data_IF_547037606307
#
_entry.id   IF_547037606307
#
_cell.length_a   1.000
_cell.length_b   1.000
_cell.length_c   1.000
_cell.angle_alpha   90.00
_cell.angle_beta   90.00
_cell.angle_gamma   90.00
#
_symmetry.space_group_name_H-M   'P 1'
#
loop_
_entity.id
_entity.type
_entity.pdbx_description
1 polymer ?
#
# COMPACT_ATOMS: atom_id res chain seq x y z
N UNK A 1 6.54 7.93 28.43
CA UNK A 1 7.66 7.10 27.61
C UNK A 1 7.39 7.09 26.00
N UNK A 2 8.69 7.29 25.13
CA UNK A 2 8.24 7.39 24.08
C UNK A 2 9.13 5.55 23.32
N UNK A 3 8.26 5.46 22.49
CA UNK A 3 8.44 4.06 21.44
C UNK A 3 8.35 3.96 20.39
N UNK A 4 8.81 3.23 19.66
CA UNK A 4 9.12 3.24 17.92
C UNK A 4 8.39 2.19 18.01
N UNK A 5 7.39 2.34 16.75
CA UNK A 5 6.40 1.39 16.52
C UNK A 5 6.90 0.78 15.24
N UNK A 6 6.96 -0.53 14.70
CA UNK A 6 7.22 -1.31 13.71
C UNK A 6 6.27 -2.22 13.52
N UNK A 7 5.53 -1.73 12.17
CA UNK A 7 4.41 -2.55 11.38
C UNK A 7 4.99 -3.37 10.50
N UNK A 8 4.61 -4.58 10.94
CA UNK A 8 5.29 -5.79 9.49
C UNK A 8 3.70 -5.85 9.08
N UNK A 9 3.71 -6.05 7.70
CA UNK A 9 2.44 -6.24 6.51
C UNK A 9 2.51 -7.45 6.29
N UNK A 10 3.02 -8.85 6.34
CA UNK A 10 3.19 -9.66 5.91
C UNK A 10 2.33 -10.54 4.97
N UNK A 11 2.68 -11.77 4.40
CA UNK A 11 1.48 -12.30 3.22
C UNK A 11 0.07 -13.05 4.07
N UNK A 12 0.66 -13.65 4.98
CA UNK A 12 -0.78 -13.96 5.46
C UNK A 12 -1.03 -13.65 6.94
N UNK A 13 0.10 -12.47 7.98
CA UNK A 13 -1.03 -11.98 8.54
C UNK A 13 0.49 -10.57 8.56
N UNK A 14 -0.43 -9.23 9.68
CA UNK A 14 -0.05 -8.34 10.19
C UNK A 14 0.10 -8.21 11.68
N UNK A 15 1.45 -7.79 11.74
CA UNK A 15 2.17 -7.85 13.25
C UNK A 15 2.25 -6.15 13.76
N UNK A 16 2.41 -6.08 14.78
CA UNK A 16 3.01 -4.32 15.18
C UNK A 16 4.05 -4.73 16.25
N UNK A 17 4.89 -4.16 16.68
CA UNK A 17 6.01 -4.60 17.90
C UNK A 17 6.09 -3.26 18.24
N UNK A 18 6.24 -2.75 19.61
CA UNK A 18 6.71 -1.76 19.95
C UNK A 18 8.19 -2.12 21.01
N UNK A 19 9.17 -0.99 20.00
CA UNK A 19 10.39 -1.22 20.69
C UNK A 19 10.36 0.36 21.65
N UNK A 20 11.11 -0.08 23.14
CA UNK A 20 11.70 1.67 23.90
C UNK A 20 12.85 1.90 23.56
N UNK A 21 13.65 2.87 23.85
CA UNK A 21 14.38 3.49 23.18
C UNK A 21 15.88 2.38 23.75
N UNK A 22 16.23 1.58 24.57
CA UNK A 22 16.87 0.95 24.51
C UNK A 22 16.98 -0.21 23.60
N UNK A 23 16.00 -0.52 23.11
CA UNK A 23 15.83 -1.45 21.45
C UNK A 23 15.19 -2.37 22.01
N UNK A 24 14.73 -2.63 23.56
CA UNK A 24 13.81 -3.77 23.86
C UNK A 24 12.33 -3.86 23.58
N UNK A 25 11.94 -5.09 22.65
CA UNK A 25 10.58 -4.76 22.49
C UNK A 25 9.56 -5.01 24.24
N UNK A 26 8.82 -3.74 24.07
CA UNK A 26 7.79 -3.88 24.74
C UNK A 26 6.35 -4.53 24.92
N UNK A 27 5.80 -4.40 23.71
CA UNK A 27 4.13 -5.40 23.28
C UNK A 27 4.72 -5.98 21.72
N UNK A 28 4.28 -6.73 21.53
CA UNK A 28 3.63 -7.47 20.55
C UNK A 28 2.19 -7.73 19.87
N UNK A 29 1.58 -7.43 18.90
CA UNK A 29 0.76 -8.19 18.54
C UNK A 29 0.58 -8.27 17.01
N UNK A 30 -0.33 -9.55 16.42
CA UNK A 30 -0.24 -9.96 15.65
C UNK A 30 -1.47 -10.52 15.30
N UNK A 31 -2.18 -10.62 13.98
CA UNK A 31 -3.08 -11.05 13.57
C UNK A 31 -3.69 -11.47 11.81
N UNK A 32 -3.46 -12.96 11.29
CA UNK A 32 -4.01 -13.33 10.12
C UNK A 32 -5.11 -12.67 9.51
N UNK A 33 -4.99 -12.50 8.15
CA UNK A 33 -6.27 -12.45 7.39
C UNK A 33 -6.49 -12.98 6.20
N UNK A 34 -7.48 -12.77 5.71
CA UNK A 34 -8.04 -13.73 4.81
C UNK A 34 -7.25 -13.94 3.34
N UNK A 35 -7.21 -15.17 2.81
CA UNK A 35 -6.35 -15.70 1.29
C UNK A 35 -7.50 -15.84 0.65
N UNK A 36 -7.52 -15.26 -0.66
CA UNK A 36 -8.22 -15.74 -1.65
C UNK A 36 -7.57 -16.28 -2.87
N UNK A 37 -8.68 -17.18 -3.66
CA UNK A 37 -7.92 -18.24 -4.07
C UNK A 37 -9.05 -18.39 -5.49
N UNK A 38 -9.32 -17.25 -6.10
CA UNK A 38 -10.40 -17.17 -7.18
C UNK A 38 -10.39 -18.24 -8.56
N UNK A 39 -9.04 -18.37 -9.09
CA UNK A 39 -8.51 -19.11 -9.96
C UNK A 39 -7.45 -20.03 -9.69
N UNK A 40 -7.24 -21.27 -10.55
CA UNK A 40 -5.88 -22.12 -10.37
C UNK A 40 -4.87 -21.19 -10.22
N UNK A 41 -4.00 -20.82 -9.61
CA UNK A 41 -2.67 -19.78 -9.97
C UNK A 41 -3.22 -18.31 -9.19
N UNK A 42 -3.92 -18.34 -9.31
CA UNK A 42 -4.78 -16.79 -8.96
C UNK A 42 -4.71 -16.40 -7.24
N UNK A 43 -3.80 -15.54 -6.60
CA UNK A 43 -4.01 -15.09 -5.05
C UNK A 43 -4.35 -13.91 -5.01
N UNK A 44 -5.00 -13.69 -4.32
CA UNK A 44 -5.73 -12.06 -3.98
C UNK A 44 -5.69 -11.65 -2.52
N UNK A 45 -5.54 -10.52 -1.94
CA UNK A 45 -6.02 -10.11 -1.04
C UNK A 45 -6.96 -8.67 -0.88
N UNK A 46 -8.00 -8.68 0.39
CA UNK A 46 -8.36 -7.55 0.50
C UNK A 46 -7.52 -6.09 1.08
N UNK A 47 -7.73 -5.17 0.48
CA UNK A 47 -6.97 -4.48 0.91
C UNK A 47 -7.30 -3.84 2.34
N UNK A 48 -8.65 -3.26 2.20
CA UNK A 48 -9.34 -2.96 3.30
C UNK A 48 -9.07 -3.66 4.43
N UNK A 49 -9.41 -5.18 4.07
CA UNK A 49 -8.61 -5.95 4.86
C UNK A 49 -7.13 -5.89 5.97
N UNK A 50 -6.39 -5.72 5.10
CA UNK A 50 -5.23 -5.72 5.38
C UNK A 50 -4.84 -4.25 6.15
N UNK A 51 -5.55 -3.47 5.99
CA UNK A 51 -5.61 -1.94 6.33
C UNK A 51 -6.22 -2.50 7.44
N UNK A 52 -7.18 -2.70 7.98
CA UNK A 52 -8.22 -2.94 9.17
C UNK A 52 -7.58 -3.93 10.21
N UNK A 53 -6.93 -4.89 10.16
CA UNK A 53 -5.94 -5.65 10.60
C UNK A 53 -4.64 -5.09 10.87
N UNK A 54 -3.61 -4.42 10.13
CA UNK A 54 -2.89 -4.27 10.44
C UNK A 54 -3.27 -2.30 11.75
N UNK A 55 -4.05 -1.96 11.27
CA UNK A 55 -4.52 -0.80 12.57
C UNK A 55 -4.91 -1.36 13.80
N UNK A 56 -5.83 -2.72 13.64
CA UNK A 56 -6.28 -3.50 14.89
C UNK A 56 -4.91 -4.12 15.49
N UNK A 57 -4.07 -4.33 14.97
CA UNK A 57 -2.63 -5.12 16.00
C UNK A 57 -1.75 -3.62 16.52
N UNK A 58 -1.67 -3.09 15.58
CA UNK A 58 -1.13 -1.91 16.39
C UNK A 58 -1.72 -1.29 17.25
N UNK A 59 -3.47 -0.50 17.56
CA UNK A 59 -4.15 -0.63 18.89
C UNK A 59 -4.16 -1.66 20.14
N UNK A 60 -3.49 -2.99 19.58
CA UNK A 60 -3.98 -3.72 20.46
C UNK A 60 -2.13 -4.14 21.15
N UNK A 61 -1.22 -3.66 20.43
CA UNK A 61 -0.20 -3.75 21.18
C UNK A 61 -0.09 -2.42 22.21
N UNK A 62 -0.44 -1.16 21.73
CA UNK A 62 -0.65 0.07 22.35
C UNK A 62 -1.62 -0.74 23.58
N UNK A 63 -2.83 -0.94 23.39
CA UNK A 63 -3.65 -0.84 25.10
C UNK A 63 -2.67 -2.25 25.51
N UNK A 64 -2.11 -2.90 25.32
CA UNK A 64 -1.18 -3.90 26.20
C UNK A 64 -0.24 -3.35 27.19
N UNK A 65 -0.05 -2.03 26.70
CA UNK A 65 1.17 -1.29 27.77
C UNK A 65 0.86 -0.23 28.02
N UNK A 66 -0.32 -0.05 27.94
CA UNK A 66 -0.84 1.69 28.04
C UNK A 66 -0.62 3.01 27.49
N UNK A 67 -0.24 2.66 26.10
CA UNK A 67 0.34 3.26 25.32
C UNK A 67 -0.87 4.18 24.59
N UNK A 68 0.08 5.73 24.26
CA UNK A 68 -0.88 6.74 24.02
C UNK A 68 -0.54 6.82 22.32
N UNK A 69 -1.26 7.21 21.61
CA UNK A 69 -0.67 8.08 20.17
C UNK A 69 1.07 8.72 20.33
N UNK A 70 0.52 9.74 21.42
CA UNK A 70 1.57 10.78 21.32
C UNK A 70 2.92 10.22 21.93
N UNK A 71 2.51 8.53 22.44
CA UNK A 71 3.92 8.00 22.98
C UNK A 71 4.50 7.13 22.13
N UNK A 72 4.07 7.47 20.63
CA UNK A 72 4.81 6.83 19.67
C UNK A 72 5.55 8.08 18.86
N UNK A 73 6.89 7.79 19.16
CA UNK A 73 7.93 9.35 18.31
C UNK A 73 8.08 8.97 16.75
N UNK A 74 8.29 7.27 16.25
CA UNK A 74 8.03 7.25 15.07
C UNK A 74 7.48 5.72 14.70
N UNK A 75 6.87 5.17 13.18
CA UNK A 75 6.60 4.61 13.07
C UNK A 75 7.33 4.15 11.50
N UNK A 76 7.77 2.70 11.97
CA UNK A 76 8.92 1.55 10.66
C UNK A 76 7.92 0.89 10.13
N UNK A 77 8.07 0.62 8.84
CA UNK A 77 6.83 -0.08 8.13
C UNK A 77 7.70 -1.35 7.38
N UNK A 78 7.03 -2.56 7.57
CA UNK A 78 7.51 -3.51 6.62
C UNK A 78 7.25 -4.39 6.18
N UNK A 79 6.67 -4.53 4.65
CA UNK A 79 5.70 -5.11 4.10
C UNK A 79 6.15 -6.82 3.54
N UNK A 80 4.91 -7.42 2.51
CA UNK A 80 5.02 -8.23 1.12
C UNK A 80 5.22 -7.05 0.22
N UNK A 81 6.57 -6.99 -0.24
CA UNK A 81 6.80 -6.39 -1.46
C UNK A 81 5.96 -7.14 -2.92
N UNK A 82 5.89 -6.65 -4.40
CA UNK A 82 5.44 -6.76 -5.09
C UNK A 82 4.13 -6.70 -5.22
N UNK A 83 3.29 -7.02 -4.30
CA UNK A 83 1.79 -6.83 -3.96
C UNK A 83 1.10 -5.43 -4.57
N UNK A 84 0.33 -5.88 -5.72
CA UNK A 84 0.02 -4.61 -6.39
C UNK A 84 -2.02 -4.25 -5.77
N UNK A 85 -1.83 -3.16 -4.99
CA UNK A 85 -3.08 -2.34 -5.01
C UNK A 85 -3.41 -1.21 -5.77
N UNK A 86 -4.64 -1.33 -6.09
CA UNK A 86 -4.99 0.10 -7.11
C UNK A 86 -6.25 0.83 -6.31
N UNK A 87 -6.49 2.15 -5.63
CA UNK A 87 -7.56 2.59 -5.76
C UNK A 87 -7.82 3.83 -5.95
N UNK A 88 -9.24 4.41 -5.95
CA UNK A 88 -9.76 5.55 -6.13
C UNK A 88 -9.02 6.52 -5.46
N UNK A 89 -8.68 7.82 -5.79
CA UNK A 89 -8.19 8.74 -5.40
C UNK A 89 -8.93 9.94 -4.47
N UNK A 90 -9.90 9.80 -4.65
CA UNK A 90 -11.10 10.88 -4.15
C UNK A 90 -11.95 10.14 -3.34
N UNK A 91 -11.91 9.03 -3.28
CA UNK A 91 -13.20 7.55 -2.04
C UNK A 91 -11.81 7.21 -1.54
N UNK A 92 -11.00 6.50 -1.61
CA UNK A 92 -9.75 5.91 -0.71
C UNK A 92 -10.13 4.30 -1.08
N UNK A 93 -11.45 4.29 -1.78
CA UNK A 93 -11.53 2.84 -1.97
C UNK A 93 -11.07 1.57 -3.08
N UNK A 94 -10.21 0.85 -2.87
CA UNK A 94 -9.44 -0.31 -3.73
C UNK A 94 -10.76 -0.55 -4.77
N UNK A 95 -9.98 -0.44 -5.93
CA UNK A 95 -10.96 -0.77 -7.57
C UNK A 95 -11.10 -2.27 -7.52
N UNK A 96 -10.47 -3.38 -6.59
CA UNK A 96 -10.41 -4.66 -6.89
C UNK A 96 -9.59 -4.77 -6.06
N UNK A 97 -9.67 -6.41 -5.70
CA UNK A 97 -8.69 -6.89 -4.74
C UNK A 97 -7.30 -6.79 -5.15
N UNK A 98 -6.17 -6.64 -4.01
CA UNK A 98 -4.91 -6.53 -4.40
C UNK A 98 -4.49 -8.04 -4.84
N UNK A 99 -3.66 -7.90 -5.82
CA UNK A 99 -3.17 -9.06 -6.93
C UNK A 99 -1.79 -9.07 -6.31
N UNK A 100 -1.43 -10.18 -5.26
CA UNK A 100 -0.78 -10.82 -4.64
C UNK A 100 0.57 -11.21 -5.63
N UNK A 101 1.97 -11.20 -4.73
CA UNK A 101 2.78 -11.27 -5.28
C UNK A 101 3.62 -12.69 -6.00
N UNK A 102 2.75 -13.76 -5.32
CA UNK A 102 2.36 -15.16 -5.93
C UNK A 102 1.49 -15.57 -6.83
N UNK A 103 0.52 -14.65 -7.32
CA UNK A 103 -0.12 -14.69 -8.11
C UNK A 103 0.14 -14.70 -9.67
N UNK A 104 0.27 -15.71 -10.56
CA UNK A 104 0.50 -16.11 -11.79
C UNK A 104 -0.41 -15.40 -13.38
N UNK A 105 -1.32 -14.94 -12.72
CA UNK A 105 -2.14 -14.28 -14.00
C UNK A 105 -1.46 -13.67 -14.77
N UNK A 106 -0.48 -13.34 -14.45
CA UNK A 106 -0.05 -12.50 -15.86
C UNK A 106 1.21 -13.36 -16.69
N UNK A 107 1.35 -14.59 -15.98
CA UNK A 107 2.51 -15.12 -16.70
C UNK A 107 2.72 -15.24 -18.49
N UNK A 108 0.96 -15.43 -18.76
CA UNK A 108 1.23 -15.53 -20.56
C UNK A 108 2.20 -13.98 -21.12
N UNK A 109 1.18 -12.79 -20.19
CA UNK A 109 1.76 -11.89 -20.72
C UNK A 109 3.25 -11.67 -20.47
N UNK A 110 3.87 -11.81 -19.45
CA UNK A 110 5.47 -11.81 -19.29
C UNK A 110 6.36 -12.47 -20.38
N UNK A 111 5.52 -13.98 -21.13
CA UNK A 111 5.74 -14.37 -22.13
C UNK A 111 6.05 -13.91 -23.48
N UNK A 112 4.72 -12.99 -23.76
CA UNK A 112 4.90 -12.24 -24.64
C UNK A 112 6.04 -11.38 -24.93
N UNK A 113 6.08 -10.72 -23.91
CA UNK A 113 7.03 -9.44 -23.33
C UNK A 113 8.11 -9.96 -23.86
N UNK A 114 8.95 -11.63 -23.34
CA UNK A 114 10.05 -12.55 -24.08
C UNK A 114 10.35 -12.67 -25.33
N UNK A 115 8.62 -12.49 -25.83
CA UNK A 115 8.93 -13.39 -27.35
C UNK A 115 9.56 -12.08 -28.21
N UNK A 116 8.64 -10.90 -27.53
CA UNK A 116 9.35 -9.76 -28.33
C UNK A 116 10.54 -9.19 -28.24
N UNK A 117 11.40 -9.69 -27.21
CA UNK A 117 13.15 -9.43 -27.10
C UNK A 117 13.21 -8.15 -25.81
N UNK A 118 12.07 -8.55 -25.49
CA UNK A 118 12.31 -7.25 -24.51
C UNK A 118 12.48 -7.29 -22.83
N UNK A 119 13.52 -8.50 -23.41
CA UNK A 119 14.10 -8.85 -21.60
C UNK A 119 15.21 -8.17 -21.49
N UNK A 120 16.51 -7.98 -22.48
CA UNK A 120 17.40 -7.66 -21.75
C UNK A 120 16.95 -5.72 -21.38
N UNK A 121 16.12 -4.85 -22.20
CA UNK A 121 15.62 -3.49 -22.13
C UNK A 121 15.22 -3.76 -20.28
N UNK A 122 14.17 -4.74 -19.95
CA UNK A 122 13.45 -4.30 -18.82
C UNK A 122 14.99 -4.78 -18.02
N UNK A 123 15.85 -5.69 -17.83
CA UNK A 123 17.02 -6.12 -17.25
C UNK A 123 17.88 -5.49 -16.53
N UNK A 124 18.13 -4.59 -17.85
CA UNK A 124 18.95 -3.44 -18.21
C UNK A 124 18.92 -2.13 -16.94
N UNK A 125 17.52 -1.85 -17.38
CA UNK A 125 16.84 -0.42 -16.32
C UNK A 125 16.77 -1.13 -14.58
N UNK A 126 15.88 -2.30 -14.34
CA UNK A 126 15.56 -2.56 -13.56
C UNK A 126 16.27 -3.51 -12.79
N UNK A 127 17.64 -4.42 -12.94
CA UNK A 127 18.18 -5.47 -12.54
C UNK A 127 17.17 -6.67 -12.18
N UNK A 128 15.71 -6.77 -12.91
CA UNK A 128 15.17 -8.05 -13.00
C UNK A 128 14.52 -8.72 -13.86
N UNK A 129 14.19 -10.17 -14.10
CA UNK A 129 13.79 -10.62 -14.60
C UNK A 129 12.23 -10.44 -15.55
N UNK A 130 11.87 -10.59 -16.50
CA UNK A 130 10.63 -10.52 -16.82
C UNK A 130 9.52 -11.41 -15.92
N UNK A 131 8.77 -11.54 -15.28
CA UNK A 131 8.54 -12.71 -14.18
C UNK A 131 7.04 -11.86 -13.51
N UNK A 132 5.83 -12.37 -13.65
CA UNK A 132 4.53 -12.25 -13.40
C UNK A 132 4.73 -12.02 -11.55
N UNK A 133 5.56 -12.54 -10.94
CA UNK A 133 6.05 -12.22 -9.69
C UNK A 133 5.85 -10.80 -9.25
N UNK A 134 6.56 -9.47 -10.30
CA UNK A 134 6.61 -8.19 -9.83
C UNK A 134 5.52 -7.53 -10.04
N UNK A 135 5.01 -6.53 -9.81
CA UNK A 135 4.13 -5.56 -9.85
C UNK A 135 3.42 -5.14 -11.12
N UNK A 136 4.55 -4.97 -12.17
CA UNK A 136 4.12 -4.11 -13.44
C UNK A 136 3.32 -4.47 -14.36
N UNK A 137 3.11 -5.96 -14.45
CA UNK A 137 2.48 -6.64 -15.06
C UNK A 137 0.97 -7.17 -14.57
N UNK A 138 1.37 -7.07 -12.97
CA UNK A 138 -0.45 -6.91 -12.21
C UNK A 138 -1.32 -5.64 -12.53
N UNK A 139 -0.07 -4.25 -12.64
CA UNK A 139 -0.75 -3.36 -12.78
C UNK A 139 -1.29 -3.30 -14.24
N UNK A 140 -0.76 -3.63 -15.17
CA UNK A 140 -1.41 -3.81 -16.42
C UNK A 140 -2.55 -4.19 -16.67
N UNK A 141 -2.08 -5.37 -16.02
CA UNK A 141 -3.29 -6.65 -16.05
C UNK A 141 -5.21 -5.69 -15.31
N UNK A 142 -4.83 -5.17 -14.11
CA UNK A 142 -5.68 -4.38 -13.55
C UNK A 142 -6.34 -3.41 -14.22
N UNK A 143 -5.66 -2.77 -15.07
CA UNK A 143 -5.99 -1.70 -16.32
C UNK A 143 -6.53 -1.81 -17.44
N UNK A 144 -6.45 -3.33 -17.75
CA UNK A 144 -7.38 -3.76 -18.74
C UNK A 144 -8.31 -5.05 -18.32
N UNK A 145 -8.19 -5.34 -17.41
CA UNK A 145 -9.35 -5.85 -17.36
C UNK A 145 -10.46 -5.63 -16.15
N UNK A 146 -9.76 -4.56 -15.32
CA UNK A 146 -10.85 -4.32 -14.65
C UNK A 146 -11.86 -3.14 -15.27
N UNK A 147 -13.56 -2.99 -14.99
CA UNK A 147 -14.40 -2.11 -15.84
C UNK A 147 -14.05 -0.43 -15.22
N UNK A 148 -13.37 0.30 -16.68
CA UNK A 148 -13.40 1.31 -16.38
C UNK A 148 -12.20 2.04 -15.62
N UNK A 149 -10.96 1.23 -15.20
CA UNK A 149 -9.92 1.49 -14.48
C UNK A 149 -8.87 2.32 -15.17
N UNK A 150 -8.90 1.65 -16.75
CA UNK A 150 -8.22 2.86 -17.78
C UNK A 150 -8.26 3.98 -17.76
N UNK A 151 -9.70 4.29 -17.78
CA UNK A 151 -10.50 5.47 -18.30
C UNK A 151 -9.94 6.53 -16.73
N UNK A 152 -10.34 6.29 -16.08
CA UNK A 152 -9.73 7.23 -14.55
C UNK A 152 -8.56 7.15 -14.59
N UNK A 153 -7.98 5.59 -15.18
CA UNK A 153 -6.15 6.11 -14.77
C UNK A 153 -5.32 7.23 -15.43
N UNK A 154 -6.39 7.44 -16.81
CA UNK A 154 -5.42 8.56 -17.29
C UNK A 154 -6.12 9.94 -17.21
N UNK A 155 -7.63 9.95 -16.43
CA UNK A 155 -7.90 10.79 -15.86
C UNK A 155 -7.49 11.09 -14.19
N UNK A 156 -6.19 10.74 -14.40
CA UNK A 156 -6.01 10.89 -12.84
C UNK A 156 -6.10 10.45 -11.52
N UNK A 157 -7.35 9.97 -11.50
CA UNK A 157 -8.47 9.60 -10.52
C UNK A 157 -8.52 8.09 -9.56
N UNK A 158 -7.02 7.54 -10.37
CA UNK A 158 -6.88 6.19 -9.86
C UNK A 158 -4.95 6.51 -9.22
N UNK A 159 -4.88 5.70 -7.75
CA UNK A 159 -3.55 5.77 -7.44
C UNK A 159 -3.10 3.89 -6.96
N UNK A 160 -1.52 4.37 -7.96
CA UNK A 160 -1.02 2.68 -7.42
C UNK A 160 -0.01 2.66 -6.54
N UNK A 161 0.00 1.68 -5.63
CA UNK A 161 1.05 1.27 -4.33
C UNK A 161 1.18 -0.01 -4.59
N UNK A 162 2.40 -0.49 -3.48
CA UNK A 162 2.07 -1.71 -3.03
C UNK A 162 1.96 -1.06 -1.68
N UNK A 163 1.88 -2.60 -1.03
CA UNK A 163 1.15 -2.42 0.59
C UNK A 163 1.75 -1.37 1.64
N UNK A 164 2.93 -1.00 1.42
CA UNK A 164 3.63 -0.05 2.13
C UNK A 164 2.94 1.26 1.86
N UNK A 165 2.88 1.73 0.46
CA UNK A 165 2.00 3.01 0.00
C UNK A 165 0.82 2.90 0.28
N UNK A 166 -0.01 1.46 0.26
CA UNK A 166 -1.42 2.14 1.13
C UNK A 166 -1.53 2.33 2.13
N UNK A 167 -0.25 1.81 3.00
CA UNK A 167 -0.63 2.07 4.42
C UNK A 167 -0.45 3.43 4.95
N UNK A 168 1.02 4.11 3.98
CA UNK A 168 1.58 5.19 4.20
C UNK A 168 0.24 6.07 3.63
N UNK A 169 -0.52 5.99 3.10
CA UNK A 169 -1.57 6.49 2.18
C UNK A 169 -2.66 6.73 3.31
N UNK A 170 -2.93 5.23 3.91
CA UNK A 170 -4.10 5.37 4.71
C UNK A 170 -3.50 6.21 5.99
N UNK A 171 -2.80 6.18 6.49
CA UNK A 171 -1.81 6.46 7.96
C UNK A 171 -1.87 7.70 7.82
N UNK A 172 -1.63 8.48 6.10
CA UNK A 172 -1.92 9.89 6.13
C UNK A 172 -3.14 10.36 5.40
N UNK A 173 -4.28 9.55 5.93
CA UNK A 173 -5.13 10.14 5.29
C UNK A 173 -5.69 10.57 4.44
N UNK A 174 -5.07 9.87 2.92
CA UNK A 174 -4.58 10.92 1.44
C UNK A 174 -3.85 11.39 1.13
N UNK A 175 -3.28 12.33 2.66
CA UNK A 175 -2.24 13.29 2.25
C UNK A 175 -0.63 12.77 1.51
N UNK A 176 -0.12 11.37 1.55
CA UNK A 176 1.07 10.93 0.62
C UNK A 176 0.77 10.04 0.24
N UNK A 177 1.04 10.33 -1.15
CA UNK A 177 1.29 9.18 -2.47
C UNK A 177 2.81 8.45 -2.60
N UNK A 178 3.42 8.02 -1.23
CA UNK A 178 4.76 7.58 -1.94
C UNK A 178 5.33 6.09 -1.59
N UNK A 179 6.35 5.69 -1.88
CA UNK A 179 7.23 4.70 -1.67
C UNK A 179 8.74 4.87 -1.78
N UNK A 180 8.93 3.93 -0.94
CA UNK A 180 10.78 3.93 -1.04
C UNK A 180 11.62 3.26 -1.92
N UNK A 181 12.89 3.77 -2.19
CA UNK A 181 13.61 3.17 -3.32
C UNK A 181 12.90 1.33 -3.00
N UNK A 182 13.55 0.72 -2.21
CA UNK A 182 13.36 -0.88 -2.11
C UNK A 182 12.20 -1.31 -2.91
N UNK A 183 10.65 -0.44 -2.28
CA UNK A 183 9.88 -1.44 -2.31
C UNK A 183 9.48 -0.63 -4.17
N UNK A 184 9.83 0.54 -4.91
CA UNK A 184 9.79 0.67 -6.17
C UNK A 184 11.07 -0.32 -6.86
N UNK A 185 11.79 -0.57 -7.19
CA UNK A 185 12.63 -1.75 -7.22
C UNK A 185 12.24 -2.73 -7.56
N UNK A 186 11.14 -3.10 -7.11
CA UNK A 186 10.22 -4.19 -6.99
C UNK A 186 9.32 -4.45 -7.88
N UNK A 187 8.98 -3.06 -8.52
CA UNK A 187 7.56 -2.97 -9.40
C UNK A 187 8.20 -3.32 -10.30
N UNK A 188 9.01 -3.70 -10.89
CA UNK A 188 9.51 -3.70 -12.82
C UNK A 188 9.04 -2.94 -13.75
N UNK A 189 9.05 -1.11 -12.53
CA UNK A 189 8.95 0.04 -13.31
C UNK A 189 10.13 1.03 -12.92
N UNK A 190 10.39 0.93 -12.21
CA UNK A 190 11.72 1.79 -11.49
C UNK A 190 12.80 1.89 -12.09
N UNK A 191 13.43 2.63 -12.76
CA UNK A 191 15.05 2.55 -12.91
C UNK A 191 16.11 2.68 -11.86
N UNK A 192 16.59 1.84 -11.24
CA UNK A 192 17.55 1.47 -10.46
C UNK A 192 18.94 2.37 -10.83
N UNK A 193 18.57 3.21 -11.58
CA UNK A 193 20.22 3.98 -12.25
C UNK A 193 20.11 5.31 -12.20
N UNK A 194 18.38 5.78 -12.09
CA UNK A 194 18.23 6.87 -12.29
C UNK A 194 17.61 7.42 -11.03
N UNK A 195 17.26 6.15 -10.39
CA UNK A 195 16.35 6.14 -8.97
C UNK A 195 14.95 6.85 -9.08
N UNK A 196 13.97 6.98 -10.41
CA UNK A 196 12.86 7.23 -11.21
C UNK A 196 11.96 6.32 -11.81
N UNK A 197 11.00 6.51 -12.29
CA UNK A 197 9.63 5.84 -12.75
C UNK A 197 10.63 5.60 -14.18
N UNK A 198 10.53 4.71 -14.79
CA UNK A 198 11.24 4.64 -16.37
C UNK A 198 10.10 4.83 -17.30
N UNK A 199 10.09 6.19 -18.59
CA UNK A 199 9.35 6.12 -18.70
C UNK A 199 8.93 5.86 -20.16
N UNK A 200 10.22 4.56 -20.80
CA UNK A 200 10.23 3.62 -22.04
C UNK A 200 9.37 2.58 -21.54
N UNK A 201 9.40 2.00 -20.30
CA UNK A 201 8.63 1.12 -19.73
C UNK A 201 7.64 1.32 -19.75
N UNK A 202 7.07 2.45 -19.06
CA UNK A 202 5.69 2.90 -18.69
C UNK A 202 5.10 3.16 -20.07
N UNK A 203 5.37 3.11 -20.78
CA UNK A 203 5.35 3.26 -22.17
C UNK A 203 4.69 2.40 -23.24
N UNK A 204 5.65 1.33 -22.68
CA UNK A 204 5.88 -0.10 -23.16
C UNK A 204 4.21 -1.18 -22.42
N UNK A 205 4.33 -0.86 -21.64
CA UNK A 205 2.99 -1.53 -20.43
C UNK A 205 1.77 -0.39 -20.43
N UNK A 206 1.71 0.24 -21.48
CA UNK A 206 1.09 2.01 -21.51
C UNK A 206 0.28 1.85 -19.51
N UNK A 207 1.00 2.46 -18.86
CA UNK A 207 0.46 2.61 -17.35
C UNK A 207 0.85 4.16 -17.60
N UNK A 208 -0.09 4.75 -16.63
CA UNK A 208 -0.02 6.12 -16.97
C UNK A 208 0.90 6.66 -15.91
N UNK A 209 1.73 7.56 -15.94
CA UNK A 209 2.86 7.73 -14.78
C UNK A 209 2.31 8.88 -13.48
N UNK A 210 1.06 9.17 -13.66
CA UNK A 210 0.18 10.28 -12.72
C UNK A 210 -0.38 9.10 -11.75
N UNK A 211 -0.57 7.80 -11.69
CA UNK A 211 -1.14 7.18 -10.76
C UNK A 211 0.49 7.03 -10.02
N UNK A 212 1.11 6.84 -9.97
CA UNK A 212 2.43 6.05 -9.58
C UNK A 212 2.76 6.97 -7.97
N UNK A 213 3.37 6.34 -7.20
CA UNK A 213 3.99 7.15 -5.90
C UNK A 213 5.19 7.66 -6.32
N UNK A 214 5.52 9.04 -5.46
CA UNK A 214 6.67 9.76 -5.77
C UNK A 214 7.79 8.90 -4.97
N UNK A 215 9.14 8.49 -5.86
CA UNK A 215 9.99 7.71 -5.02
C UNK A 215 10.58 8.39 -3.82
N UNK A 216 10.87 8.02 -2.93
CA UNK A 216 11.57 8.53 -1.75
C UNK A 216 12.84 7.50 -1.36
N UNK A 217 14.28 8.52 -0.54
CA UNK A 217 14.80 7.34 0.22
C UNK A 217 14.22 7.10 1.35
N UNK A 218 14.57 5.78 1.83
CA UNK A 218 13.76 4.98 3.22
C UNK A 218 14.30 6.00 4.07
N UNK A 219 13.79 6.45 5.33
CA UNK A 219 13.86 7.23 6.19
C UNK A 219 13.82 8.79 6.42
N UNK A 220 12.89 9.39 5.30
CA UNK A 220 12.65 11.11 5.26
C UNK A 220 11.21 11.51 4.98
N UNK A 221 10.51 10.59 5.31
CA UNK A 221 8.64 11.63 5.84
C UNK A 221 8.59 11.86 7.16
N UNK A 222 8.78 12.86 6.85
CA UNK A 222 8.22 13.61 8.63
C UNK A 222 6.76 14.41 7.97
N UNK A 223 5.84 14.30 8.68
CA UNK A 223 4.25 15.11 8.14
C UNK A 223 3.88 15.38 9.33
N UNK A 224 3.38 16.61 9.32
CA UNK A 224 2.52 17.20 10.43
C UNK A 224 1.51 16.45 10.82
N UNK A 225 1.31 16.11 12.01
CA UNK A 225 -0.03 15.10 12.41
C UNK A 225 -1.51 15.72 12.27
N UNK A 226 -2.52 15.43 10.85
CA UNK A 226 -3.96 15.88 10.99
C UNK A 226 -4.77 14.92 11.32
N UNK A 227 -5.47 15.27 12.34
CA UNK A 227 -6.74 14.99 12.64
C UNK A 227 -7.71 14.53 11.34
N UNK A 228 -7.51 12.82 11.14
CA UNK A 228 -9.04 12.72 10.22
C UNK A 228 -10.36 12.70 10.80
N UNK A 229 -11.03 13.93 10.29
CA UNK A 229 -11.82 14.18 10.80
C UNK A 229 -12.57 13.70 9.30
N UNK A 230 -13.70 12.59 9.54
CA UNK A 230 -14.21 11.83 8.23
C UNK A 230 -15.59 13.09 7.94
N UNK A 231 -15.15 13.71 7.06
CA UNK A 231 -16.54 14.33 6.63
C UNK A 231 -16.94 13.71 5.33
N UNK A 232 -17.91 12.72 5.37
CA UNK A 232 -18.28 12.40 4.65
C UNK A 232 -19.66 12.67 4.63
N UNK A 233 -19.99 13.89 3.69
CA UNK A 233 -21.26 14.45 3.56
C UNK A 233 -22.09 13.61 2.46
N UNK A 234 -22.71 12.64 3.07
CA UNK A 234 -23.73 11.68 2.61
C UNK A 234 -25.06 13.09 2.56
N UNK A 235 -25.44 13.44 1.29
CA UNK A 235 -26.71 14.02 1.23
C UNK A 235 -27.79 12.65 0.88
N UNK A 236 -28.26 13.13 1.38
CA UNK A 236 -29.96 11.98 1.47
C UNK A 236 -30.58 12.50 2.67
N UNK A 237 -31.95 13.23 2.43
CA UNK A 237 -33.16 13.67 3.10
C UNK A 237 -33.92 12.25 3.64
N UNK A 238 -33.58 11.92 5.21
CA UNK A 238 -34.68 11.25 5.82
C UNK A 238 -34.56 11.71 7.19
N UNK A 239 -36.01 11.58 7.30
CA UNK A 239 -36.33 11.99 8.57
C UNK A 239 -35.85 11.15 10.56
N UNK A 240 -36.10 12.23 11.23
CA UNK A 240 -35.40 11.94 12.56
C UNK A 240 -35.76 10.91 12.72
N UNK A 241 -34.95 9.93 13.52
CA UNK A 241 -35.37 8.97 14.89
C UNK A 241 -34.39 9.53 15.40
N UNK A 242 -34.38 9.60 17.01
CA UNK A 242 -33.40 10.11 17.85
C UNK A 242 -32.74 8.57 18.94
N UNK A 243 -31.61 8.47 19.03
CA UNK A 243 -30.92 7.26 19.23
C UNK A 243 -29.75 8.31 19.42
N UNK A 244 -29.22 8.60 20.64
CA UNK A 244 -27.28 8.83 20.85
C UNK A 244 -26.44 7.77 20.51
N UNK A 245 -25.68 7.64 19.58
CA UNK A 245 -24.86 6.71 19.39
C UNK A 245 -23.40 7.57 19.43
N UNK A 246 -22.41 6.97 20.55
CA UNK A 246 -21.28 7.52 20.61
C UNK A 246 -20.56 7.46 19.56
N UNK A 247 -19.77 8.83 19.33
CA UNK A 247 -18.74 9.43 18.36
C UNK A 247 -17.88 8.59 18.17
N UNK A 248 -17.44 7.55 17.25
CA UNK A 248 -16.53 6.53 17.11
C UNK A 248 -14.75 7.55 16.23
N UNK A 249 -14.34 8.30 16.99
CA UNK A 249 -13.46 9.16 16.67
C UNK A 249 -12.31 8.32 16.45
N UNK A 250 -11.99 8.06 14.78
CA UNK A 250 -10.69 7.16 15.09
C UNK A 250 -9.69 7.69 15.62
N UNK A 251 -8.46 6.55 16.25
CA UNK A 251 -7.18 7.36 16.92
C UNK A 251 -6.60 8.14 15.69
N UNK A 252 -6.00 9.33 15.51
CA UNK A 252 -5.70 9.99 14.68
C UNK A 252 -3.85 9.59 15.38
N UNK A 253 -2.86 9.05 14.88
CA UNK A 253 -1.40 8.96 15.24
C UNK A 253 -0.88 10.44 15.22
N UNK A 254 -0.17 10.78 16.28
CA UNK A 254 0.74 11.97 15.56
C UNK A 254 1.89 11.19 14.59
N UNK A 255 2.09 11.39 13.77
CA UNK A 255 2.54 10.87 12.68
C UNK A 255 3.88 11.91 12.58
N UNK A 256 4.80 11.65 13.48
CA UNK A 256 6.26 12.64 13.32
C UNK A 256 7.21 12.43 12.31
N UNK A 257 6.88 10.86 12.50
CA UNK A 257 8.49 10.51 11.74
C UNK A 257 7.74 9.19 10.90
N UNK A 258 7.73 8.96 10.05
CA UNK A 258 7.45 7.37 9.13
C UNK A 258 8.64 6.83 9.00
N UNK A 259 9.57 6.10 9.18
CA UNK A 259 10.57 5.43 8.80
C UNK A 259 10.29 4.16 7.68
N UNK A 260 10.86 4.08 6.51
CA UNK A 260 10.24 2.74 5.95
C UNK A 260 11.67 1.47 5.53
#
# INVERSE_FOLDING_TARGET
MSYIMALDAGTTSNRCILFNKAGEICSVAQKEFAQYYPKPGWVEHDANEIWATQLGVALSAMNKIGARAEDIAAIGIANQRETTIVWDKETGEPICHAIVWQCRRTSEYCDELKARGLTEMFRAKTGLILDAYFSATKLKWILDNVPGAREKAEAGQLLFGTVETWLIWKLTCGKAHITDYSNASRTMMFNIHTLEWDDEILQELNIPKQMLPKPCRPAAFTSTPTRCTSAARSRSPVRRATSRRPSSARPAFPLSLIHI
#
